data_IF_712210766751
#
_entry.id   IF_712210766751
#
_cell.length_a   1.000
_cell.length_b   1.000
_cell.length_c   1.000
_cell.angle_alpha   90.00
_cell.angle_beta   90.00
_cell.angle_gamma   90.00
#
_symmetry.space_group_name_H-M   'P 1'
#
loop_
_entity.id
_entity.type
_entity.pdbx_description
1 polymer ?
#
# COMPACT_ATOMS: atom_id res chain seq x y z
N UNK A 1 44.13 8.13 24.78
CA UNK A 1 43.36 9.08 25.17
C UNK A 1 42.59 9.93 23.57
N UNK A 2 43.19 10.39 23.00
CA UNK A 2 43.06 10.94 21.72
C UNK A 2 42.13 10.00 20.51
N UNK A 3 42.11 8.69 20.48
CA UNK A 3 41.77 7.63 19.85
C UNK A 3 40.74 7.11 19.98
N UNK A 4 40.09 7.36 21.55
CA UNK A 4 38.67 6.98 22.12
C UNK A 4 37.77 8.36 21.94
N UNK A 5 37.75 9.60 21.59
CA UNK A 5 37.54 10.45 21.35
C UNK A 5 37.23 10.47 19.95
N UNK A 6 38.14 9.84 18.98
CA UNK A 6 37.58 9.69 17.53
C UNK A 6 36.74 8.55 17.68
N UNK A 7 36.59 7.65 18.30
CA UNK A 7 35.91 6.99 18.28
C UNK A 7 34.18 7.15 18.69
N UNK A 8 33.96 7.93 19.48
CA UNK A 8 33.18 8.73 20.05
C UNK A 8 32.45 9.25 19.21
N UNK A 9 33.15 9.91 18.38
CA UNK A 9 32.76 11.12 17.60
C UNK A 9 32.15 10.54 15.97
N UNK A 10 32.75 9.28 15.98
CA UNK A 10 32.12 8.60 14.48
C UNK A 10 30.70 7.82 14.84
N UNK A 11 30.39 7.79 16.41
CA UNK A 11 29.03 7.15 16.74
C UNK A 11 28.25 7.78 16.77
N UNK A 12 28.54 9.12 16.80
CA UNK A 12 27.80 10.08 16.55
C UNK A 12 26.44 10.66 15.67
N UNK A 13 27.33 10.67 14.18
CA UNK A 13 27.25 10.45 12.66
C UNK A 13 26.54 9.64 12.11
N UNK A 14 26.02 8.39 12.81
CA UNK A 14 25.46 7.35 11.92
C UNK A 14 24.09 7.20 12.27
N UNK A 15 23.11 8.03 12.37
CA UNK A 15 21.90 8.51 12.64
C UNK A 15 21.24 9.17 11.50
N UNK A 16 21.26 8.41 10.15
CA UNK A 16 20.62 9.06 9.42
C UNK A 16 18.85 8.45 10.04
N UNK A 17 18.31 9.74 10.30
CA UNK A 17 16.77 9.65 10.21
C UNK A 17 16.02 9.33 8.88
N UNK A 18 15.19 8.56 8.31
CA UNK A 18 14.81 8.01 7.49
C UNK A 18 13.06 8.42 7.67
N UNK A 19 12.68 9.47 7.43
CA UNK A 19 11.41 10.35 7.74
C UNK A 19 11.01 10.22 7.03
N UNK A 20 10.31 8.94 6.32
CA UNK A 20 9.08 8.99 5.75
C UNK A 20 8.31 9.85 6.10
N UNK A 21 7.29 10.25 5.26
CA UNK A 21 6.27 10.92 6.43
C UNK A 21 4.72 11.39 5.04
N UNK A 22 4.01 11.91 5.34
CA UNK A 22 2.73 12.78 4.61
C UNK A 22 2.34 11.89 3.56
N UNK A 23 1.96 10.68 3.89
CA UNK A 23 1.10 9.76 3.11
C UNK A 23 -0.04 10.29 2.89
N UNK A 24 -0.19 10.39 1.49
CA UNK A 24 -1.55 11.27 0.88
C UNK A 24 -2.17 10.07 0.09
N UNK A 25 -3.61 9.95 -0.07
CA UNK A 25 -4.45 8.78 -0.98
C UNK A 25 -5.41 9.82 -1.72
N UNK A 26 -5.39 9.69 -3.02
CA UNK A 26 -6.60 10.61 -3.71
C UNK A 26 -7.39 10.29 -4.99
N UNK A 27 -8.33 10.59 -5.70
CA UNK A 27 -8.69 10.41 -6.54
C UNK A 27 -9.41 8.40 -6.95
N UNK A 28 -9.32 8.11 -6.08
CA UNK A 28 -10.38 6.76 -5.73
C UNK A 28 -11.07 6.59 -6.51
N UNK A 29 -11.04 6.29 -7.57
CA UNK A 29 -12.25 5.78 -8.52
C UNK A 29 -12.70 4.35 -9.11
N UNK A 30 -13.72 3.76 -9.51
CA UNK A 30 -14.41 2.61 -9.85
C UNK A 30 -13.73 2.54 -11.39
N UNK A 31 -13.29 2.01 -12.15
CA UNK A 31 -12.67 1.24 -13.30
C UNK A 31 -13.36 0.16 -14.33
N UNK A 32 -13.79 -0.38 -13.58
CA UNK A 32 -14.43 -1.36 -13.93
C UNK A 32 -15.23 -2.81 -12.94
N UNK A 33 -15.75 -3.28 -13.51
CA UNK A 33 -16.68 -4.33 -12.65
C UNK A 33 -16.64 -5.22 -13.40
N UNK A 34 -16.10 -6.54 -13.45
CA UNK A 34 -15.92 -7.77 -14.06
C UNK A 34 -17.00 -8.84 -13.20
N UNK A 35 -18.16 -8.73 -13.75
CA UNK A 35 -19.57 -9.76 -13.05
C UNK A 35 -19.37 -11.40 -13.13
N UNK A 36 -18.47 -11.67 -13.78
CA UNK A 36 -18.35 -12.96 -14.74
C UNK A 36 -17.50 -13.33 -13.56
N UNK A 37 -16.38 -12.56 -13.21
CA UNK A 37 -15.84 -12.82 -12.13
C UNK A 37 -15.18 -12.51 -10.49
N UNK A 38 -16.36 -11.93 -10.26
CA UNK A 38 -17.15 -11.08 -8.99
C UNK A 38 -16.11 -10.30 -8.81
N UNK A 39 -15.34 -9.29 -9.42
CA UNK A 39 -14.13 -8.50 -9.05
C UNK A 39 -14.59 -7.02 -9.68
N UNK A 40 -14.10 -6.07 -8.99
CA UNK A 40 -14.25 -4.61 -9.02
C UNK A 40 -12.34 -4.03 -9.08
N UNK A 41 -12.04 -3.28 -9.86
CA UNK A 41 -11.05 -2.33 -9.99
C UNK A 41 -11.27 -1.24 -10.00
N UNK A 42 -10.15 -0.48 -8.65
CA UNK A 42 -10.00 0.41 -8.36
C UNK A 42 -9.07 0.80 -8.83
N UNK A 43 -9.09 2.76 -8.97
CA UNK A 43 -7.78 3.77 -9.53
C UNK A 43 -7.80 4.41 -7.97
N UNK A 44 -6.01 4.79 -7.99
CA UNK A 44 -5.81 5.43 -7.18
C UNK A 44 -4.74 6.34 -7.36
N UNK A 45 -4.54 7.54 -6.66
CA UNK A 45 -2.89 8.39 -6.70
C UNK A 45 -2.21 8.12 -5.03
N UNK A 46 -1.42 8.04 -5.69
CA UNK A 46 -0.85 7.56 -4.00
C UNK A 46 0.77 8.86 -4.49
N UNK A 47 0.74 9.48 -2.58
CA UNK A 47 2.00 9.98 -2.98
C UNK A 47 2.42 10.02 -1.11
N UNK A 48 3.62 10.17 -1.10
CA UNK A 48 4.27 10.16 0.15
C UNK A 48 5.60 11.01 0.18
N UNK A 49 6.07 11.79 1.02
CA UNK A 49 6.90 12.34 0.98
C UNK A 49 8.92 11.45 1.62
N UNK A 50 9.81 12.00 1.04
CA UNK A 50 10.71 11.57 1.66
C UNK A 50 10.83 10.03 1.66
N UNK A 51 10.38 9.23 0.74
CA UNK A 51 10.34 7.69 0.65
C UNK A 51 11.67 6.98 0.21
N UNK A 52 11.54 6.02 0.47
CA UNK A 52 12.97 5.36 0.33
C UNK A 52 13.03 3.56 0.54
N UNK A 53 14.46 3.35 -0.25
CA UNK A 53 14.74 2.14 -0.55
C UNK A 53 16.44 1.78 -0.56
N UNK A 54 16.95 1.01 0.19
CA UNK A 54 18.37 0.96 0.42
C UNK A 54 18.46 -1.27 0.34
N UNK A 55 19.82 -1.74 0.26
CA UNK A 55 20.07 -2.84 0.08
C UNK A 55 19.26 -3.92 1.31
N UNK A 56 18.80 -2.98 2.42
CA UNK A 56 18.57 -3.85 3.60
C UNK A 56 16.76 -3.60 3.96
N UNK A 57 16.16 -2.23 3.81
CA UNK A 57 14.89 -1.73 4.70
C UNK A 57 14.91 -1.25 3.49
N UNK A 58 13.30 -1.02 3.17
CA UNK A 58 12.91 0.34 2.47
C UNK A 58 11.47 0.50 3.61
N UNK A 59 10.63 1.92 3.00
CA UNK A 59 9.65 2.30 3.34
C UNK A 59 8.39 1.33 2.18
N UNK A 60 7.28 1.71 2.68
CA UNK A 60 6.12 1.28 1.79
C UNK A 60 4.78 1.94 2.30
N UNK A 61 3.84 2.03 1.79
CA UNK A 61 1.99 2.14 2.00
C UNK A 61 1.57 1.24 2.15
N UNK A 62 1.10 0.55 3.63
CA UNK A 62 0.42 -0.17 3.12
C UNK A 62 -1.38 0.77 3.01
N UNK A 63 -1.69 -0.19 2.06
CA UNK A 63 -3.08 0.26 1.83
C UNK A 63 -4.54 -0.58 1.48
N UNK A 64 -5.02 -0.29 1.97
CA UNK A 64 -6.60 -0.93 2.20
C UNK A 64 -7.83 -0.47 1.89
N UNK A 65 -8.71 -1.01 1.36
CA UNK A 65 -10.21 -1.00 1.02
C UNK A 65 -10.92 -1.33 2.36
N UNK A 66 -12.19 -0.60 2.61
CA UNK A 66 -13.18 -1.07 3.81
C UNK A 66 -14.27 -1.09 2.55
N UNK A 67 -15.14 -1.86 2.72
CA UNK A 67 -16.66 -1.55 2.15
C UNK A 67 -17.44 -1.19 3.93
N UNK A 68 -18.90 -1.27 2.92
CA UNK A 68 -20.04 -0.91 3.81
C UNK A 68 -21.63 -0.86 2.52
N UNK A 69 -22.65 -1.86 3.14
CA UNK A 69 -23.54 -2.78 2.43
C UNK A 69 -24.81 -1.75 2.77
N UNK A 70 -24.78 -1.01 4.19
CA UNK A 70 -26.02 -0.84 5.32
C UNK A 70 -25.37 1.02 5.19
N UNK A 71 -25.34 1.56 3.95
CA UNK A 71 -25.07 2.87 4.02
C UNK A 71 -24.49 3.60 5.07
N UNK A 72 -23.13 3.04 5.58
CA UNK A 72 -21.96 2.74 6.26
C UNK A 72 -22.54 3.02 7.73
N UNK A 73 -23.30 1.86 8.23
CA UNK A 73 -23.40 1.67 9.59
C UNK A 73 -22.46 0.54 9.85
N UNK A 74 -22.29 -0.39 9.13
CA UNK A 74 -20.91 -1.55 9.57
C UNK A 74 -20.04 -1.20 8.47
N UNK A 75 -18.65 -1.70 8.52
CA UNK A 75 -17.97 -1.36 7.58
C UNK A 75 -16.99 -2.99 7.76
N UNK A 76 -16.55 -3.68 6.34
CA UNK A 76 -16.20 -4.74 6.52
C UNK A 76 -14.75 -4.39 5.24
N UNK A 77 -13.86 -5.24 5.59
CA UNK A 77 -12.25 -5.52 4.86
C UNK A 77 -12.45 -5.81 3.48
N UNK A 78 -12.37 -5.29 2.78
CA UNK A 78 -12.19 -5.93 0.57
C UNK A 78 -11.35 -6.84 0.94
N UNK A 79 -11.18 -8.09 0.35
CA UNK A 79 -10.32 -9.05 -0.16
C UNK A 79 -9.53 -8.79 -1.03
N UNK A 80 -8.31 -8.81 -1.10
CA UNK A 80 -7.49 -8.30 -2.75
C UNK A 80 -8.06 -9.82 -3.70
N UNK A 81 -8.05 -9.38 -5.04
CA UNK A 81 -8.05 -10.18 -6.06
C UNK A 81 -6.10 -10.72 -6.78
N UNK A 82 -6.13 -11.68 -5.37
CA UNK A 82 -4.26 -12.38 -5.98
C UNK A 82 -3.32 -12.25 -4.40
N UNK A 83 -2.52 -12.89 -4.31
CA UNK A 83 -1.37 -12.30 -3.70
C UNK A 83 -0.04 -12.68 -4.21
N UNK A 84 0.98 -12.00 -3.65
CA UNK A 84 2.27 -11.70 -3.71
C UNK A 84 2.51 -10.34 -4.83
N UNK A 85 3.70 -10.49 -5.34
CA UNK A 85 3.94 -9.29 -6.00
C UNK A 85 3.74 -9.43 -7.73
N UNK A 86 3.00 -7.95 -7.79
CA UNK A 86 2.44 -7.50 -8.73
C UNK A 86 1.12 -8.44 -8.99
N UNK A 87 0.14 -9.08 -8.66
CA UNK A 87 -0.42 -9.89 -9.13
C UNK A 87 -1.46 -9.47 -10.30
N UNK A 88 -2.17 -10.38 -11.10
CA UNK A 88 -3.07 -9.86 -11.90
C UNK A 88 -4.22 -8.85 -11.73
N UNK A 89 -4.55 -8.16 -12.59
CA UNK A 89 -5.77 -7.17 -11.92
C UNK A 89 -5.01 -5.89 -11.27
N UNK A 90 -3.54 -5.76 -11.02
CA UNK A 90 -3.04 -4.89 -10.14
C UNK A 90 -1.85 -4.02 -11.37
N UNK A 91 -1.88 -2.99 -10.80
CA UNK A 91 -0.47 -2.22 -11.74
C UNK A 91 -0.45 -0.83 -11.03
N UNK A 92 0.76 -0.61 -11.03
CA UNK A 92 1.65 1.02 -10.90
C UNK A 92 2.30 0.88 -11.56
N UNK A 93 3.00 2.84 -11.56
CA UNK A 93 3.56 3.20 -12.33
C UNK A 93 5.45 2.59 -12.32
N UNK A 94 6.34 2.74 -13.15
CA UNK A 94 7.25 2.46 -13.00
C UNK A 94 8.20 2.95 -12.20
N UNK A 95 9.30 2.23 -11.32
CA UNK A 95 10.14 2.71 -9.87
C UNK A 95 9.40 2.26 -9.00
N UNK A 96 7.69 1.44 -9.04
CA UNK A 96 7.12 1.07 -7.89
C UNK A 96 6.69 -0.45 -8.17
N UNK A 97 6.60 -0.98 -6.83
CA UNK A 97 6.19 -2.19 -6.92
C UNK A 97 4.34 -2.44 -6.05
N UNK A 98 3.79 -3.39 -6.45
CA UNK A 98 2.61 -3.73 -5.56
C UNK A 98 2.88 -5.27 -4.70
N UNK A 99 2.70 -5.16 -3.58
CA UNK A 99 2.85 -6.85 -2.95
C UNK A 99 1.96 -6.85 -1.97
N UNK A 100 0.77 -8.02 -2.52
CA UNK A 100 -0.32 -8.45 -2.01
C UNK A 100 0.05 -9.64 -0.69
N UNK A 101 -0.14 -9.36 0.30
CA UNK A 101 0.18 -10.25 1.58
C UNK A 101 -0.70 -11.62 1.35
N UNK A 102 -0.44 -12.72 2.24
CA UNK A 102 -1.23 -13.71 1.87
C UNK A 102 -2.94 -13.80 2.54
N UNK A 103 -2.77 -12.42 3.46
CA UNK A 103 -4.25 -12.41 3.95
C UNK A 103 -5.20 -11.93 3.28
N UNK A 104 -4.64 -11.35 1.95
CA UNK A 104 -5.12 -9.98 0.83
C UNK A 104 -5.97 -8.89 1.64
N UNK A 105 -5.65 -8.82 2.76
CA UNK A 105 -6.25 -7.58 3.47
C UNK A 105 -5.28 -5.93 3.51
N UNK A 106 -5.53 -6.40 2.17
CA UNK A 106 -4.63 -4.95 1.52
C UNK A 106 -3.18 -5.26 0.84
N UNK A 107 -2.86 -4.25 0.33
CA UNK A 107 -1.12 -4.24 -0.29
C UNK A 107 -0.77 -3.45 0.14
N UNK A 108 1.11 -3.54 0.14
CA UNK A 108 2.16 -2.49 0.68
C UNK A 108 2.34 -2.08 -1.16
N UNK A 109 2.27 -0.67 -1.27
CA UNK A 109 3.12 -0.17 -2.46
C UNK A 109 4.04 0.37 -2.00
N UNK A 110 5.67 0.24 -3.02
CA UNK A 110 6.74 0.79 -2.60
C UNK A 110 7.48 0.81 -3.62
N UNK A 111 8.80 1.41 -3.52
CA UNK A 111 9.55 1.82 -4.52
C UNK A 111 10.84 0.13 -5.09
N UNK A 112 10.41 0.00 -6.47
CA UNK A 112 11.24 -1.36 -6.32
C UNK A 112 12.93 -1.11 -6.92
N UNK A 113 13.32 0.80 -6.74
CA UNK A 113 14.87 0.61 -7.50
C UNK A 113 15.11 1.22 -6.13
N UNK A 114 16.90 1.45 -5.67
CA UNK A 114 17.39 1.76 -4.58
C UNK A 114 17.39 3.21 -4.92
N UNK A 115 16.49 3.63 -4.21
CA UNK A 115 16.50 5.46 -3.78
C UNK A 115 15.28 5.65 -3.03
N UNK A 116 15.84 7.34 -2.78
CA UNK A 116 15.46 8.18 -1.71
C UNK A 116 14.54 9.10 -3.03
N UNK A 117 13.55 9.83 -2.22
CA UNK A 117 12.71 11.08 -2.47
C UNK A 117 11.26 10.82 -2.65
N UNK A 118 10.86 12.10 -2.76
CA UNK A 118 9.13 11.75 -2.47
C UNK A 118 8.39 10.67 -3.81
N UNK A 119 7.62 9.93 -3.24
CA UNK A 119 6.91 9.17 -4.22
C UNK A 119 5.54 9.70 -4.57
N UNK A 120 5.58 9.17 -5.99
CA UNK A 120 4.54 9.88 -6.82
C UNK A 120 4.06 8.80 -7.59
N UNK A 121 3.05 7.73 -7.11
CA UNK A 121 2.15 6.82 -7.96
C UNK A 121 1.24 7.07 -8.68
N UNK A 122 0.99 7.53 -9.73
CA UNK A 122 -0.17 7.93 -10.38
C UNK A 122 -0.95 6.72 -10.91
N UNK A 123 -2.35 6.97 -11.06
CA UNK A 123 -3.29 5.65 -11.78
C UNK A 123 -2.89 4.44 -11.43
N UNK A 124 -2.32 4.40 -9.95
CA UNK A 124 -2.38 2.42 -8.75
C UNK A 124 -3.51 1.98 -9.00
N UNK A 125 -3.83 0.91 -9.93
CA UNK A 125 -4.85 0.11 -9.67
C UNK A 125 -4.73 -1.10 -9.04
N UNK A 126 -5.87 -1.49 -7.82
CA UNK A 126 -5.95 -2.71 -6.93
C UNK A 126 -7.14 -3.04 -7.55
N UNK A 127 -7.80 -4.83 -6.93
CA UNK A 127 -8.51 -5.38 -7.91
C UNK A 127 -9.43 -5.77 -6.25
N UNK A 128 -10.67 -5.23 -6.30
CA UNK A 128 -11.55 -5.98 -5.10
C UNK A 128 -12.25 -7.47 -5.53
N UNK A 129 -12.04 -8.51 -4.89
CA UNK A 129 -12.75 -9.67 -5.10
C UNK A 129 -14.00 -9.75 -4.50
N UNK A 130 -14.95 -9.47 -4.73
CA UNK A 130 -15.79 -9.20 -3.71
C UNK A 130 -16.78 -10.06 -3.36
N UNK A 131 -16.74 -11.41 -4.66
CA UNK A 131 -17.38 -12.74 -4.60
C UNK A 131 -16.80 -13.53 -3.18
N UNK A 132 -15.32 -13.41 -2.84
CA UNK A 132 -14.80 -13.88 -1.91
C UNK A 132 -15.32 -13.76 -0.62
N UNK A 133 -15.82 -11.98 -0.64
CA UNK A 133 -16.63 -11.09 0.49
C UNK A 133 -17.88 -11.67 0.38
N UNK A 134 -18.60 -12.27 -0.07
CA UNK A 134 -20.00 -12.91 -0.12
C UNK A 134 -21.02 -12.04 -0.86
N UNK A 135 -20.83 -10.56 -1.18
CA UNK A 135 -21.40 -9.98 -2.10
C UNK A 135 -21.62 -10.41 -3.63
N UNK A 136 -22.87 -9.79 -3.77
CA UNK A 136 -23.76 -10.00 -5.31
C UNK A 136 -23.41 -8.85 -5.87
N UNK A 137 -23.21 -9.03 -7.48
CA UNK A 137 -23.00 -7.71 -8.12
C UNK A 137 -24.20 -6.82 -7.84
N UNK A 138 -25.41 -7.21 -7.69
CA UNK A 138 -26.68 -6.41 -7.54
C UNK A 138 -25.98 -5.26 -6.43
N UNK A 139 -25.24 -5.92 -5.13
CA UNK A 139 -25.21 -5.55 -3.52
C UNK A 139 -24.20 -4.50 -3.87
N UNK A 140 -22.56 -4.98 -4.67
CA UNK A 140 -21.69 -3.95 -5.12
C UNK A 140 -22.16 -2.72 -5.62
N UNK A 141 -23.11 -2.64 -6.44
CA UNK A 141 -23.43 -1.93 -7.48
C UNK A 141 -24.25 -0.91 -6.64
N UNK A 142 -25.07 -1.55 -5.87
CA UNK A 142 -26.25 -0.50 -4.81
C UNK A 142 -25.41 0.52 -4.76
N UNK A 143 -26.60 1.78 -4.16
CA UNK A 143 -26.32 3.18 -3.95
C UNK A 143 -26.22 2.82 -2.46
N UNK A 144 -26.34 2.14 -1.61
CA UNK A 144 -25.98 2.63 -0.15
C UNK A 144 -25.10 1.45 -0.07
N UNK A 145 -24.32 1.05 -1.44
CA UNK A 145 -22.97 0.21 -0.80
C UNK A 145 -21.47 1.64 -0.79
N UNK A 146 -21.18 1.26 0.10
CA UNK A 146 -20.14 2.81 -0.01
C UNK A 146 -18.55 2.24 0.17
N UNK A 147 -17.67 2.83 -0.52
CA UNK A 147 -16.09 2.03 -0.01
C UNK A 147 -15.14 3.64 0.22
N UNK A 148 -14.21 3.04 1.17
CA UNK A 148 -13.28 4.14 1.63
C UNK A 148 -12.17 3.45 1.60
N UNK A 149 -10.95 3.99 0.84
CA UNK A 149 -9.42 3.34 0.53
C UNK A 149 -8.65 4.08 1.96
N UNK A 150 -7.87 3.14 2.75
CA UNK A 150 -7.25 3.60 4.01
C UNK A 150 -5.59 3.52 3.32
N UNK A 151 -5.01 4.26 4.12
CA UNK A 151 -3.29 4.33 3.79
C UNK A 151 -2.61 4.25 5.33
N UNK A 152 -1.43 3.48 5.45
CA UNK A 152 -0.75 3.44 6.91
C UNK A 152 0.66 3.47 6.09
N UNK A 153 1.63 4.14 6.57
CA UNK A 153 3.04 4.65 6.36
C UNK A 153 3.92 3.32 7.20
N UNK A 154 4.55 2.64 6.57
CA UNK A 154 4.94 1.59 7.11
C UNK A 154 6.67 1.33 6.65
N UNK A 155 7.32 0.67 7.54
CA UNK A 155 8.70 0.33 7.06
C UNK A 155 8.77 -1.39 7.35
N UNK A 156 9.67 -1.36 6.31
CA UNK A 156 10.40 -3.25 6.41
C UNK A 156 10.99 -3.17 6.87
N UNK A 157 11.27 -3.94 8.17
CA UNK A 157 12.54 -4.66 9.05
C UNK A 157 13.16 -5.30 8.71
N UNK A 158 13.82 -5.95 8.34
CA UNK A 158 14.56 -7.55 7.87
C UNK A 158 14.73 -7.86 9.70
N UNK A 159 14.25 -9.02 9.61
CA UNK A 159 14.58 -9.72 11.26
C UNK A 159 16.43 -10.18 11.34
N UNK A 160 16.95 -10.00 12.51
CA UNK A 160 18.29 -9.88 12.43
C UNK A 160 18.84 -10.50 14.19
N UNK A 161 19.42 -10.47 14.18
CA UNK A 161 20.25 -10.43 15.52
C UNK A 161 19.63 -9.30 16.64
N UNK A 162 19.57 -9.40 17.74
CA UNK A 162 19.01 -8.40 18.39
C UNK A 162 19.90 -8.04 19.97
#
# INVERSE_FOLDING_TARGET
MKRFFTFLFVFLFLAYGAYANDLRLSGLDVVSVNTSANTMIFKVDVSQKNGWRNTVSHDAAWIFLKYSTDAGQTWDHATMAGIGKDPAGFSTTSGYEIVVPQDQKGFFLRRNVMTSGDVTAEGVRFTWNYGVDGLSDETVQAANTLTHLFGVEMVYIPEGAF
#
